data_IF_576691179143
#
_entry.id   IF_576691179143
#
_cell.length_a   1.000
_cell.length_b   1.000
_cell.length_c   1.000
_cell.angle_alpha   90.00
_cell.angle_beta   90.00
_cell.angle_gamma   90.00
#
_symmetry.space_group_name_H-M   'P 1'
#
loop_
_entity.id
_entity.type
_entity.pdbx_description
1 polymer ?
#
# COMPACT_ATOMS: atom_id res chain seq x y z
N UNK A 1 -48.60 5.32 13.04
CA UNK A 1 -48.25 5.39 11.24
C UNK A 1 -46.88 5.33 11.02
N UNK A 2 -45.85 4.08 10.32
CA UNK A 2 -44.70 4.74 10.24
C UNK A 2 -44.72 5.76 9.30
N UNK A 3 -43.62 6.82 9.00
CA UNK A 3 -43.65 7.17 8.15
C UNK A 3 -42.84 7.03 6.62
N UNK A 4 -43.05 7.51 5.50
CA UNK A 4 -42.63 6.83 3.94
C UNK A 4 -41.01 6.82 4.80
N UNK A 5 -40.23 7.96 5.18
CA UNK A 5 -38.82 8.00 5.55
C UNK A 5 -38.30 7.29 6.34
N UNK A 6 -39.15 6.87 7.81
CA UNK A 6 -38.64 5.93 8.10
C UNK A 6 -38.86 4.37 8.28
N UNK A 7 -39.61 4.15 7.12
CA UNK A 7 -39.35 2.69 6.21
C UNK A 7 -38.38 2.79 5.21
N UNK A 8 -38.28 3.42 4.54
CA UNK A 8 -37.06 3.73 4.10
C UNK A 8 -35.85 3.82 4.58
N UNK A 9 -35.52 4.57 5.75
CA UNK A 9 -34.50 3.97 6.56
C UNK A 9 -34.27 2.76 6.89
N UNK A 10 -35.22 1.97 7.55
CA UNK A 10 -35.44 0.59 7.97
C UNK A 10 -34.64 -0.21 6.91
N UNK A 11 -35.54 0.05 5.50
CA UNK A 11 -35.06 -0.78 4.55
C UNK A 11 -33.41 -0.55 4.37
N UNK A 12 -32.83 0.72 4.43
CA UNK A 12 -31.52 1.20 4.09
C UNK A 12 -30.67 -0.17 4.75
N UNK A 13 -31.22 -0.07 6.40
CA UNK A 13 -30.93 -0.38 7.32
C UNK A 13 -30.34 -1.78 7.32
N UNK A 14 -31.72 -2.94 7.19
CA UNK A 14 -31.81 -3.68 6.86
C UNK A 14 -30.59 -4.47 5.57
N UNK A 15 -30.71 -3.86 4.77
CA UNK A 15 -29.90 -3.94 3.42
C UNK A 15 -28.36 -3.80 3.75
N UNK A 16 -28.23 -2.92 4.65
CA UNK A 16 -26.76 -2.61 5.16
C UNK A 16 -26.48 -3.74 5.92
N UNK A 17 -26.99 -3.89 7.02
CA UNK A 17 -26.78 -5.01 8.32
C UNK A 17 -26.91 -6.87 7.24
N UNK A 18 -27.89 -6.56 6.43
CA UNK A 18 -27.94 -7.98 5.45
C UNK A 18 -26.10 -8.10 4.79
N UNK A 19 -25.41 -7.10 4.60
CA UNK A 19 -24.41 -7.14 3.62
C UNK A 19 -24.29 -6.61 2.37
N UNK A 20 -25.18 -6.26 2.06
CA UNK A 20 -25.79 -5.68 0.98
C UNK A 20 -25.02 -3.74 0.79
N UNK A 21 -24.46 -3.01 -0.52
CA UNK A 21 -24.42 -1.51 -0.38
C UNK A 21 -25.62 -1.56 -1.17
N UNK A 22 -26.52 -1.00 -0.10
CA UNK A 22 -27.71 -0.27 -0.88
C UNK A 22 -26.77 1.45 -1.27
N UNK A 23 -27.42 1.75 -2.23
CA UNK A 23 -26.95 3.09 -2.96
C UNK A 23 -28.02 4.20 -2.38
N UNK A 24 -26.86 5.18 -1.38
CA UNK A 24 -27.70 6.13 -0.61
C UNK A 24 -28.99 7.35 -1.42
N UNK A 25 -28.45 7.36 -2.76
CA UNK A 25 -29.10 8.28 -3.75
C UNK A 25 -30.40 7.32 -3.82
N UNK A 26 -30.07 5.91 -4.57
CA UNK A 26 -31.31 5.54 -5.14
C UNK A 26 -32.85 5.17 -3.67
N UNK A 27 -31.48 5.31 -2.27
CA UNK A 27 -33.28 5.49 -1.16
C UNK A 27 -33.38 6.98 -0.96
N UNK A 28 -32.76 8.12 -1.47
CA UNK A 28 -33.16 9.62 -1.13
C UNK A 28 -34.29 9.64 -2.17
N UNK A 29 -34.14 9.01 -3.48
CA UNK A 29 -35.55 9.25 -4.58
C UNK A 29 -36.33 8.81 -4.24
N UNK A 30 -36.63 7.57 -3.22
CA UNK A 30 -37.88 6.82 -2.92
C UNK A 30 -39.09 7.64 -1.92
N UNK A 31 -38.30 9.03 -1.53
CA UNK A 31 -38.76 10.17 -0.78
C UNK A 31 -39.56 11.49 -1.33
N UNK A 32 -40.12 12.22 -0.61
CA UNK A 32 -40.63 13.09 -1.26
C UNK A 32 -39.81 14.35 -0.97
N UNK A 33 -39.44 15.16 -1.79
CA UNK A 33 -38.65 16.13 -1.78
C UNK A 33 -38.25 16.80 -0.70
N UNK A 34 -39.03 17.40 -0.19
CA UNK A 34 -39.36 18.05 1.31
C UNK A 34 -38.96 16.93 2.44
N UNK A 35 -38.58 15.36 2.41
CA UNK A 35 -38.13 14.49 3.43
C UNK A 35 -36.73 14.25 3.17
N UNK A 36 -36.11 14.52 1.76
CA UNK A 36 -34.50 14.04 1.32
C UNK A 36 -33.78 14.48 1.90
N UNK A 37 -33.57 15.50 2.49
CA UNK A 37 -32.57 16.36 3.44
C UNK A 37 -32.24 15.67 4.73
N UNK A 38 -34.01 15.57 5.25
CA UNK A 38 -34.04 14.61 6.87
C UNK A 38 -33.63 13.68 6.64
N UNK A 39 -33.99 12.60 5.57
CA UNK A 39 -33.38 11.29 5.24
C UNK A 39 -32.04 11.06 5.40
N UNK A 40 -31.22 12.22 4.70
CA UNK A 40 -29.60 12.35 4.29
C UNK A 40 -29.09 12.24 5.37
N UNK A 41 -29.96 13.15 6.51
CA UNK A 41 -29.01 13.30 7.90
C UNK A 41 -29.37 12.07 8.70
N UNK A 42 -30.66 11.35 8.83
CA UNK A 42 -30.58 9.64 9.09
C UNK A 42 -29.63 9.14 8.73
N UNK A 43 -29.35 8.92 7.84
CA UNK A 43 -28.62 7.86 6.54
C UNK A 43 -26.98 7.86 7.10
N UNK A 44 -26.75 10.03 7.29
CA UNK A 44 -25.22 10.10 7.80
C UNK A 44 -25.03 9.66 8.76
N UNK A 45 -25.85 10.02 10.18
CA UNK A 45 -25.83 9.51 11.61
C UNK A 45 -25.41 7.89 11.23
N UNK A 46 -26.66 7.51 10.86
CA UNK A 46 -26.59 5.98 11.02
C UNK A 46 -25.12 5.40 10.24
N UNK A 47 -24.67 5.87 8.98
CA UNK A 47 -23.32 5.40 8.55
C UNK A 47 -22.15 5.68 9.12
N UNK A 48 -22.04 6.88 10.24
CA UNK A 48 -21.32 7.28 10.85
C UNK A 48 -20.81 6.51 12.10
N UNK A 49 -21.87 5.07 12.65
CA UNK A 49 -21.89 4.69 13.59
C UNK A 49 -22.01 2.66 13.00
N UNK A 50 -22.41 2.62 12.24
CA UNK A 50 -22.54 1.83 11.44
C UNK A 50 -21.41 0.60 11.26
N UNK A 51 -21.40 -0.83 11.98
CA UNK A 51 -20.77 -1.77 12.36
C UNK A 51 -20.08 -2.02 10.57
N UNK A 52 -18.80 -2.31 10.19
CA UNK A 52 -18.79 -2.77 9.12
C UNK A 52 -19.44 -3.88 8.58
N UNK A 53 -20.42 -3.87 7.25
CA UNK A 53 -21.48 -4.99 6.88
C UNK A 53 -20.39 -6.15 6.55
N UNK A 54 -20.76 -7.39 7.32
CA UNK A 54 -20.58 -8.74 6.68
C UNK A 54 -21.09 -9.05 4.84
N UNK A 55 -19.81 -8.23 4.03
CA UNK A 55 -20.00 -8.15 2.50
C UNK A 55 -20.30 -9.60 2.01
N UNK A 56 -21.67 -9.66 1.06
CA UNK A 56 -21.69 -10.77 0.36
C UNK A 56 -20.76 -10.41 -0.96
N UNK A 57 -20.52 -12.13 -1.12
CA UNK A 57 -19.41 -12.33 -2.51
C UNK A 57 -19.59 -11.67 -3.64
N UNK A 58 -21.25 -11.15 -3.74
CA UNK A 58 -21.36 -10.16 -4.97
C UNK A 58 -21.10 -8.75 -4.81
N UNK A 59 -20.90 -8.17 -3.82
CA UNK A 59 -20.66 -7.04 -3.00
C UNK A 59 -19.17 -6.84 -2.95
N UNK A 60 -18.55 -7.92 -2.47
CA UNK A 60 -16.79 -7.89 -2.72
C UNK A 60 -16.63 -8.41 -4.12
N UNK A 61 -16.78 -8.91 -4.81
CA UNK A 61 -16.91 -8.86 -6.41
C UNK A 61 -16.86 -7.35 -7.06
N UNK A 62 -17.89 -6.51 -6.31
CA UNK A 62 -18.53 -5.29 -7.02
C UNK A 62 -17.20 -3.95 -6.20
N UNK A 63 -16.95 -4.50 -4.96
CA UNK A 63 -15.57 -3.42 -4.48
C UNK A 63 -14.35 -3.90 -5.75
N UNK A 64 -13.95 -5.01 -5.50
CA UNK A 64 -12.65 -5.47 -6.57
C UNK A 64 -12.88 -4.83 -7.53
N UNK A 65 -13.82 -4.85 -8.42
CA UNK A 65 -14.13 -4.25 -9.68
C UNK A 65 -13.82 -2.82 -9.91
N UNK A 66 -13.95 -1.81 -8.77
CA UNK A 66 -13.56 -0.32 -9.16
C UNK A 66 -12.48 -0.22 -9.14
N UNK A 67 -12.35 0.57 -10.16
CA UNK A 67 -10.92 0.89 -10.94
C UNK A 67 -9.90 1.61 -9.74
N UNK A 68 -10.39 1.77 -8.23
CA UNK A 68 -9.76 2.65 -7.72
C UNK A 68 -8.76 1.37 -6.63
N UNK A 69 -9.58 -0.11 -6.72
CA UNK A 69 -9.47 -1.08 -6.33
C UNK A 69 -8.35 -1.65 -7.04
N UNK A 70 -8.96 -1.87 -8.24
CA UNK A 70 -8.33 -2.45 -8.99
C UNK A 70 -6.49 -2.20 -9.19
N UNK A 71 -6.66 -0.81 -9.22
CA UNK A 71 -5.42 -0.29 -9.22
C UNK A 71 -4.51 -0.37 -7.96
N UNK A 72 -5.13 -0.49 -6.72
CA UNK A 72 -4.69 -0.86 -5.50
C UNK A 72 -3.95 -2.44 -5.52
N UNK A 73 -5.38 -3.52 -5.62
CA UNK A 73 -4.66 -4.72 -5.86
C UNK A 73 -3.58 -5.04 -6.83
N UNK A 74 -3.41 -4.32 -7.52
CA UNK A 74 -2.71 -4.77 -8.77
C UNK A 74 -1.38 -4.02 -9.09
N UNK A 75 -1.12 -3.25 -7.61
CA UNK A 75 -0.07 -2.80 -6.84
C UNK A 75 0.58 -3.57 -5.53
N UNK A 76 -0.75 -4.18 -5.02
CA UNK A 76 -0.45 -5.00 -3.71
C UNK A 76 0.10 -6.20 -3.81
N UNK A 77 0.66 -6.48 -5.10
CA UNK A 77 1.62 -8.02 -5.61
C UNK A 77 2.72 -7.57 -5.36
N UNK A 78 3.06 -6.67 -5.52
CA UNK A 78 4.56 -6.51 -5.23
C UNK A 78 4.99 -6.23 -3.95
N UNK A 79 6.53 -6.36 -3.76
CA UNK A 79 7.24 -6.36 -1.99
C UNK A 79 7.14 -4.74 -2.28
N UNK A 80 6.96 -3.87 -2.81
CA UNK A 80 6.78 -2.54 -2.99
C UNK A 80 5.37 -1.75 -2.19
N UNK A 81 4.57 -2.47 -1.97
CA UNK A 81 3.21 -1.97 -2.34
C UNK A 81 2.81 -1.01 -3.01
N UNK A 82 2.04 0.23 -1.79
CA UNK A 82 1.49 1.14 -3.18
C UNK A 82 2.36 2.52 -3.70
N UNK A 83 3.67 1.92 -2.84
CA UNK A 83 4.73 3.55 -3.12
C UNK A 83 4.82 3.39 -4.87
N UNK A 84 4.32 2.90 -6.05
CA UNK A 84 4.82 2.94 -7.12
C UNK A 84 3.67 3.96 -7.65
N UNK A 85 2.38 3.85 -7.24
CA UNK A 85 0.85 4.40 -7.34
C UNK A 85 1.24 5.80 -6.72
N UNK A 86 1.48 5.51 -5.05
CA UNK A 86 1.13 6.85 -4.21
C UNK A 86 1.85 7.99 -4.59
N UNK A 87 3.46 7.55 -4.67
CA UNK A 87 4.43 8.91 -4.50
C UNK A 87 4.28 9.70 -5.63
N UNK A 88 4.47 9.18 -6.86
CA UNK A 88 3.97 9.68 -8.24
C UNK A 88 3.41 10.81 -7.91
N UNK A 89 1.67 10.12 -7.47
CA UNK A 89 1.05 11.24 -7.65
C UNK A 89 0.38 12.22 -6.34
N UNK A 90 1.46 11.99 -5.26
CA UNK A 90 1.35 12.44 -4.30
C UNK A 90 2.06 14.20 -5.11
N UNK A 91 3.21 13.43 -5.40
CA UNK A 91 4.50 14.39 -5.91
C UNK A 91 4.00 15.36 -7.10
N UNK A 92 3.08 14.72 -8.16
CA UNK A 92 2.16 15.23 -9.57
C UNK A 92 1.62 16.50 -8.61
N UNK A 93 0.64 16.22 -7.15
CA UNK A 93 -0.20 17.06 -6.75
C UNK A 93 0.62 18.13 -5.87
N UNK A 94 1.85 17.83 -5.44
CA UNK A 94 2.43 18.88 -4.82
C UNK A 94 3.49 19.66 -5.78
N UNK A 95 3.31 19.80 -6.82
CA UNK A 95 3.79 20.23 -8.20
C UNK A 95 5.24 20.17 -8.41
N UNK A 96 5.79 18.60 -7.84
CA UNK A 96 7.39 18.96 -7.57
C UNK A 96 7.95 17.72 -9.12
N UNK A 97 9.11 18.07 -9.33
CA UNK A 97 9.78 16.85 -10.05
C UNK A 97 10.57 16.03 -8.90
N UNK A 98 10.90 15.18 -9.29
CA UNK A 98 11.96 13.99 -8.86
C UNK A 98 13.32 14.84 -8.46
N UNK A 99 13.96 15.79 -9.23
CA UNK A 99 14.72 16.61 -8.61
C UNK A 99 14.60 17.91 -7.61
N UNK A 100 13.52 17.92 -7.59
CA UNK A 100 12.77 19.18 -6.87
C UNK A 100 12.39 18.07 -5.77
N UNK A 101 11.91 17.04 -5.19
CA UNK A 101 11.80 16.20 -4.59
C UNK A 101 13.20 15.70 -3.26
N UNK A 102 14.37 14.99 -4.43
CA UNK A 102 15.69 14.58 -3.75
C UNK A 102 16.36 16.15 -3.39
N UNK A 103 16.00 17.39 -3.99
CA UNK A 103 16.98 18.27 -3.16
C UNK A 103 16.04 19.15 -1.92
N UNK A 104 14.88 18.93 -1.76
CA UNK A 104 13.97 19.08 -0.19
C UNK A 104 14.41 18.00 0.31
N UNK A 105 14.57 16.61 0.11
CA UNK A 105 14.78 15.81 0.78
C UNK A 105 16.73 16.09 1.51
N UNK A 106 17.53 15.99 0.71
CA UNK A 106 18.90 16.30 0.84
C UNK A 106 18.72 17.57 1.62
N UNK A 107 18.35 18.99 1.18
CA UNK A 107 18.36 19.41 2.75
C UNK A 107 17.85 19.29 3.90
N UNK A 108 16.95 18.95 4.05
CA UNK A 108 15.96 18.02 5.17
C UNK A 108 17.15 17.26 5.91
N UNK A 109 17.60 16.92 5.57
CA UNK A 109 19.03 15.95 6.65
C UNK A 109 20.07 16.77 6.02
N UNK A 110 20.34 18.12 5.84
CA UNK A 110 21.84 18.54 5.48
C UNK A 110 23.07 18.07 5.14
N UNK A 111 22.36 17.21 3.86
CA UNK A 111 23.31 16.26 3.00
C UNK A 111 24.01 17.21 2.16
N UNK A 112 25.53 17.02 1.94
CA UNK A 112 26.06 17.96 0.47
C UNK A 112 25.29 17.80 -0.54
N UNK A 113 25.17 19.01 -1.13
CA UNK A 113 24.49 19.34 -2.55
C UNK A 113 25.27 17.68 -3.95
N UNK A 114 26.16 17.49 -3.75
CA UNK A 114 26.61 16.31 -4.66
C UNK A 114 25.80 15.18 -4.15
N UNK A 115 24.96 14.85 -3.28
CA UNK A 115 23.87 13.72 -3.02
C UNK A 115 22.78 13.87 -3.41
N UNK A 116 22.08 14.93 -3.97
CA UNK A 116 21.07 14.99 -4.49
C UNK A 116 21.30 13.97 -5.95
N UNK A 117 22.01 14.41 -6.65
CA UNK A 117 21.83 13.41 -7.60
C UNK A 117 21.37 11.36 -7.26
N UNK A 118 22.26 11.11 -6.42
CA UNK A 118 21.84 9.49 -5.70
C UNK A 118 20.84 9.72 -5.19
N UNK A 119 20.22 10.69 -4.62
CA UNK A 119 18.70 11.10 -4.07
C UNK A 119 17.84 10.98 -4.73
N UNK A 120 17.91 11.52 -5.96
CA UNK A 120 16.70 11.63 -7.02
C UNK A 120 16.82 10.00 -7.99
N UNK A 121 17.82 9.87 -7.71
CA UNK A 121 17.77 7.89 -8.03
C UNK A 121 17.25 6.69 -7.18
N UNK A 122 17.16 7.57 -6.07
CA UNK A 122 16.26 6.28 -5.27
C UNK A 122 15.20 6.68 -4.85
N UNK A 123 14.80 7.87 -5.06
CA UNK A 123 13.22 8.24 -4.88
C UNK A 123 12.78 7.79 -6.33
N UNK A 124 13.66 7.67 -7.40
CA UNK A 124 13.09 6.92 -8.92
C UNK A 124 13.16 5.54 -8.58
N UNK A 125 13.51 4.81 -7.91
CA UNK A 125 13.78 3.29 -7.35
C UNK A 125 12.31 3.33 -6.71
N UNK A 126 12.67 4.10 -6.01
CA UNK A 126 10.97 4.09 -5.03
C UNK A 126 9.80 4.05 -5.61
N UNK A 127 9.67 5.04 -6.34
CA UNK A 127 8.68 5.12 -7.55
C UNK A 127 8.59 3.86 -8.80
N UNK A 128 9.48 3.23 -8.56
CA UNK A 128 9.61 1.92 -9.28
C UNK A 128 9.28 0.90 -8.89
N UNK A 129 8.70 0.93 -7.28
CA UNK A 129 9.01 -0.31 -6.49
C UNK A 129 9.93 -1.23 -6.32
N UNK A 130 11.43 -0.53 -6.75
CA UNK A 130 12.49 -1.52 -6.62
C UNK A 130 13.11 -1.14 -5.29
N UNK A 131 12.49 -0.86 -4.17
CA UNK A 131 12.87 -0.79 -2.80
C UNK A 131 12.54 -1.64 -1.83
N UNK A 132 12.89 -2.38 -1.71
CA UNK A 132 12.43 -2.96 -0.11
C UNK A 132 11.81 -2.19 0.74
N UNK A 133 10.10 -1.84 1.66
CA UNK A 133 9.69 -0.67 2.12
C UNK A 133 10.36 -1.16 3.52
N UNK A 134 10.69 -2.00 4.12
CA UNK A 134 11.46 -2.62 5.22
C UNK A 134 13.03 -1.92 5.20
N UNK A 135 13.71 -2.00 4.26
CA UNK A 135 14.75 -0.60 4.62
C UNK A 135 15.08 0.46 4.26
N UNK A 136 13.63 1.04 3.96
CA UNK A 136 13.78 2.49 3.84
C UNK A 136 13.47 2.90 5.68
N UNK A 137 14.66 3.90 5.83
CA UNK A 137 14.33 4.67 6.83
C UNK A 137 13.17 5.00 7.61
N UNK A 138 12.77 5.25 8.78
CA UNK A 138 11.49 5.58 9.37
C UNK A 138 11.86 6.87 9.18
N UNK A 139 12.86 8.09 9.47
CA UNK A 139 13.41 9.81 9.32
C UNK A 139 13.23 9.81 7.90
N UNK A 140 13.72 9.13 6.76
CA UNK A 140 13.16 9.11 5.58
C UNK A 140 12.11 9.54 5.25
N UNK A 141 10.94 8.30 5.92
CA UNK A 141 9.62 8.09 5.39
C UNK A 141 8.88 9.81 5.84
N UNK A 142 9.28 9.80 7.10
CA UNK A 142 8.96 11.09 7.81
C UNK A 142 8.73 12.25 6.75
N UNK A 143 10.50 12.70 6.67
CA UNK A 143 10.63 13.79 5.59
C UNK A 143 9.98 13.62 4.36
N UNK A 144 9.92 12.88 3.66
CA UNK A 144 8.83 12.26 2.39
C UNK A 144 7.55 12.46 2.58
N UNK A 145 7.19 12.38 3.18
CA UNK A 145 5.59 12.55 3.94
C UNK A 145 5.06 13.88 3.96
N UNK A 146 6.32 14.20 5.07
CA UNK A 146 6.17 16.39 5.19
C UNK A 146 6.16 16.89 3.95
N UNK A 147 7.38 16.61 3.36
CA UNK A 147 7.33 17.38 1.59
C UNK A 147 6.14 16.90 0.88
N UNK A 148 5.17 15.67 0.85
CA UNK A 148 4.55 15.50 0.16
C UNK A 148 3.14 15.36 0.96
N UNK A 149 2.82 16.47 1.56
CA UNK A 149 1.58 16.67 2.60
C UNK A 149 1.08 15.40 2.97
N UNK A 150 2.10 14.68 3.57
CA UNK A 150 0.85 13.27 4.21
C UNK A 150 1.68 12.83 5.53
N UNK A 151 1.15 12.33 6.73
CA UNK A 151 1.79 11.80 7.42
C UNK A 151 2.72 10.70 6.90
N UNK A 152 3.88 10.72 7.92
CA UNK A 152 4.97 9.30 7.33
C UNK A 152 4.47 8.60 7.72
N UNK A 153 3.60 8.10 8.78
CA UNK A 153 3.30 6.43 9.14
C UNK A 153 2.19 6.38 7.95
N UNK A 154 1.41 6.52 7.57
CA UNK A 154 0.19 6.98 5.98
C UNK A 154 1.11 6.66 4.87
N UNK A 155 2.67 7.06 4.93
CA UNK A 155 3.48 6.81 3.35
C UNK A 155 4.09 5.02 4.18
N UNK A 156 4.34 5.02 5.49
CA UNK A 156 4.93 3.55 5.72
C UNK A 156 4.09 2.23 5.56
N UNK A 157 2.94 2.88 5.99
CA UNK A 157 1.82 1.50 5.95
C UNK A 157 1.60 1.29 4.43
N UNK A 158 1.63 2.31 3.58
CA UNK A 158 1.37 2.49 2.22
C UNK A 158 2.55 1.08 1.32
N UNK A 159 3.42 1.88 2.34
CA UNK A 159 4.59 0.64 1.50
C UNK A 159 4.62 -0.68 1.86
N UNK A 160 4.28 -0.81 3.25
CA UNK A 160 3.79 -2.03 3.91
C UNK A 160 2.57 -2.85 3.63
N UNK A 161 1.76 -2.20 2.63
CA UNK A 161 0.31 -2.84 2.10
C UNK A 161 0.82 -3.59 0.97
N UNK A 162 1.65 -4.74 0.93
CA UNK A 162 2.74 -6.18 0.26
C UNK A 162 1.85 -6.72 0.91
N UNK A 163 1.00 -7.62 0.64
CA UNK A 163 0.61 -8.94 0.78
C UNK A 163 -0.98 -8.77 2.08
N UNK A 164 -1.92 -7.84 1.19
CA UNK A 164 -3.43 -7.66 1.27
C UNK A 164 -3.88 -9.17 0.29
N UNK A 165 -3.11 -10.19 0.65
CA UNK A 165 -3.76 -11.11 0.03
C UNK A 165 -4.61 -11.48 0.77
N UNK A 166 -6.16 -11.47 -0.36
CA UNK A 166 -7.34 -12.55 -0.50
C UNK A 166 -6.96 -13.55 0.10
N UNK A 167 -7.44 -14.39 0.70
CA UNK A 167 -6.97 -15.92 0.86
C UNK A 167 -7.52 -16.86 -0.21
N UNK A 168 -6.40 -16.90 -0.61
CA UNK A 168 -6.44 -17.44 -1.62
C UNK A 168 -7.39 -18.98 -1.63
N UNK A 169 -8.23 -19.13 -2.46
CA UNK A 169 -9.52 -20.62 -2.17
C UNK A 169 -8.42 -22.03 -2.35
N UNK A 170 -8.65 -22.41 -1.07
CA UNK A 170 -7.82 -23.99 -1.72
C UNK A 170 -7.31 -24.42 -2.54
N UNK A 171 -6.91 -24.43 -3.67
CA UNK A 171 -6.45 -24.69 -4.40
C UNK A 171 -5.84 -26.30 -4.32
N UNK A 172 -6.62 -27.54 -4.74
CA UNK A 172 -6.61 -29.07 -4.19
C UNK A 172 -5.34 -29.31 -4.64
N UNK A 173 -4.57 -30.15 -3.77
CA UNK A 173 -3.00 -30.73 -3.58
C UNK A 173 -3.02 -31.30 -5.20
N UNK A 174 -2.20 -30.84 -5.52
CA UNK A 174 -1.09 -32.01 -6.77
C UNK A 174 0.17 -32.26 -6.33
N UNK A 175 0.15 -33.82 -5.95
CA UNK A 175 1.59 -34.30 -5.50
C UNK A 175 2.77 -33.69 -6.11
N UNK A 176 3.78 -33.11 -5.72
CA UNK A 176 5.14 -33.22 -6.15
C UNK A 176 5.91 -34.20 -5.60
N UNK A 177 6.74 -35.68 -6.53
CA UNK A 177 7.38 -36.66 -5.98
C UNK A 177 8.80 -35.44 -5.26
N UNK A 178 9.62 -36.45 -4.05
CA UNK A 178 10.20 -36.45 -3.41
C UNK A 178 11.43 -37.10 -4.02
N UNK A 179 12.79 -36.61 -4.85
CA UNK A 179 14.01 -36.91 -5.37
C UNK A 179 15.07 -37.25 -4.16
N UNK A 180 14.97 -38.19 -4.28
CA UNK A 180 16.14 -38.76 -3.48
C UNK A 180 17.87 -38.06 -3.77
N UNK A 181 18.36 -37.81 -2.66
CA UNK A 181 20.02 -37.48 -2.73
C UNK A 181 20.68 -38.78 -2.62
N UNK A 182 21.91 -38.51 -4.75
CA UNK A 182 22.91 -38.99 -4.13
C UNK A 182 24.58 -38.29 -4.27
N UNK A 183 25.44 -39.03 -3.47
CA UNK A 183 26.48 -38.66 -2.67
C UNK A 183 27.67 -37.73 -3.85
N UNK A 184 27.45 -36.94 -4.49
CA UNK A 184 27.94 -36.19 -5.39
C UNK A 184 28.24 -34.58 -5.02
N UNK A 185 27.61 -34.09 -3.59
CA UNK A 185 27.61 -32.53 -3.04
C UNK A 185 29.08 -32.14 -2.45
N UNK A 186 30.09 -33.41 -2.09
CA UNK A 186 31.04 -32.51 -0.73
C UNK A 186 31.94 -31.76 -2.04
N UNK A 187 32.41 -31.80 -3.49
CA UNK A 187 33.24 -30.97 -4.29
C UNK A 187 32.66 -29.74 -4.38
N UNK A 188 31.59 -29.62 -4.80
CA UNK A 188 30.83 -28.45 -5.58
C UNK A 188 30.61 -27.31 -4.21
N UNK A 189 30.12 -27.66 -3.46
CA UNK A 189 30.06 -26.65 -1.92
C UNK A 189 31.41 -26.47 -1.79
N UNK A 190 32.48 -26.69 -1.72
CA UNK A 190 33.66 -26.04 -1.04
C UNK A 190 34.14 -24.68 -2.23
N UNK A 191 34.14 -25.35 -3.44
CA UNK A 191 34.33 -24.06 -4.42
C UNK A 191 32.74 -22.91 -4.49
N UNK A 192 31.81 -23.34 -4.08
CA UNK A 192 30.90 -22.44 -3.89
C UNK A 192 31.46 -21.44 -2.47
N UNK A 193 31.52 -22.38 -1.39
CA UNK A 193 32.10 -21.72 -0.02
C UNK A 193 33.36 -20.95 -0.40
N UNK A 194 34.39 -20.96 -1.58
CA UNK A 194 35.64 -20.07 -1.53
C UNK A 194 35.14 -18.52 -2.29
N UNK A 195 34.03 -18.86 -3.33
CA UNK A 195 33.61 -18.17 -3.91
C UNK A 195 32.58 -16.68 -3.10
N UNK A 196 31.92 -17.49 -2.08
CA UNK A 196 31.29 -16.61 -1.28
C UNK A 196 32.11 -16.15 -0.22
N UNK A 197 33.40 -16.89 -0.17
CA UNK A 197 34.47 -16.07 0.68
C UNK A 197 35.30 -14.96 0.06
N UNK A 198 35.48 -14.90 -1.01
CA UNK A 198 35.99 -13.97 -2.14
C UNK A 198 35.24 -12.83 -1.96
N UNK A 199 33.65 -13.33 -2.14
CA UNK A 199 32.82 -11.93 -1.88
C UNK A 199 32.33 -11.43 -0.61
N UNK A 200 33.00 -12.17 0.37
CA UNK A 200 32.90 -11.60 1.67
C UNK A 200 34.08 -10.85 2.18
N UNK A 201 35.30 -10.69 0.95
CA UNK A 201 37.04 -10.60 1.27
C UNK A 201 36.48 -9.04 0.23
N UNK A 202 36.21 -9.04 -0.63
CA UNK A 202 35.64 -7.90 -1.45
C UNK A 202 35.66 -6.14 -0.60
N UNK A 203 36.36 -5.24 -0.79
CA UNK A 203 36.52 -4.32 0.55
C UNK A 203 34.33 -3.52 -0.07
N UNK A 204 33.85 -3.85 0.83
CA UNK A 204 32.34 -3.58 0.95
C UNK A 204 32.57 -2.00 0.54
N UNK A 205 31.94 -1.65 -0.43
CA UNK A 205 31.44 -0.05 -0.64
C UNK A 205 30.64 0.70 0.69
N UNK A 206 31.54 1.60 0.67
CA UNK A 206 31.27 2.39 2.05
C UNK A 206 29.85 2.91 1.83
N UNK A 207 28.99 2.01 2.60
CA UNK A 207 27.98 3.21 2.25
C UNK A 207 27.82 4.54 3.21
N UNK A 208 27.43 5.29 2.00
CA UNK A 208 27.43 6.16 2.71
C UNK A 208 25.66 6.66 3.27
N UNK A 209 25.85 8.06 3.57
CA UNK A 209 24.61 8.13 4.62
C UNK A 209 23.03 8.35 3.87
N UNK A 210 23.43 8.60 2.20
CA UNK A 210 22.01 8.39 1.71
C UNK A 210 21.63 6.87 1.74
N UNK A 211 22.72 6.14 1.07
CA UNK A 211 22.32 4.43 1.73
C UNK A 211 21.70 4.07 2.61
N UNK A 212 22.30 4.77 3.53
CA UNK A 212 21.86 4.50 5.18
C UNK A 212 20.48 4.63 5.54
N UNK A 213 19.66 5.53 4.86
CA UNK A 213 18.43 6.29 5.07
C UNK A 213 17.42 5.74 3.78
N UNK A 214 18.12 5.17 3.00
CA UNK A 214 17.15 4.29 1.58
C UNK A 214 17.10 3.13 1.75
N UNK A 215 18.16 2.29 2.29
CA UNK A 215 18.83 1.21 2.32
C UNK A 215 18.99 0.28 3.51
N UNK A 216 19.37 1.29 4.51
CA UNK A 216 20.06 0.66 5.78
C UNK A 216 18.79 0.13 6.99
N UNK A 217 17.50 0.39 6.73
CA UNK A 217 16.68 -0.30 7.75
C UNK A 217 16.20 0.69 8.56
N UNK A 218 14.97 0.50 9.53
CA UNK A 218 14.00 1.02 10.49
C UNK A 218 14.78 1.76 11.63
N UNK A 219 16.04 1.69 11.60
CA UNK A 219 16.47 2.42 12.95
C UNK A 219 17.89 3.31 12.80
N UNK A 220 17.94 3.64 11.27
CA UNK A 220 18.99 4.56 11.31
C UNK A 220 18.42 6.09 10.80
#
# INVERSE_FOLDING_TARGET
MTTMRERVLSEFIDAWNDGRRPDVNAYLERVEPAERDALADDLATFLTWAPEPDYDAAALAALEAEPIVAEAMAAGGDEAGLWPSLIPRLRKRAKLSVADLAGRLTDTFALPPAARPKTAAYVTQMERGELDPNRVSRRLLTALGSVLGIDGRELEAAGGMSGWTVPAAPAAAAAAPMFRAEDQAAGEVRADLEVLADALAAPGERWDEVDELFRGGRSA
#
